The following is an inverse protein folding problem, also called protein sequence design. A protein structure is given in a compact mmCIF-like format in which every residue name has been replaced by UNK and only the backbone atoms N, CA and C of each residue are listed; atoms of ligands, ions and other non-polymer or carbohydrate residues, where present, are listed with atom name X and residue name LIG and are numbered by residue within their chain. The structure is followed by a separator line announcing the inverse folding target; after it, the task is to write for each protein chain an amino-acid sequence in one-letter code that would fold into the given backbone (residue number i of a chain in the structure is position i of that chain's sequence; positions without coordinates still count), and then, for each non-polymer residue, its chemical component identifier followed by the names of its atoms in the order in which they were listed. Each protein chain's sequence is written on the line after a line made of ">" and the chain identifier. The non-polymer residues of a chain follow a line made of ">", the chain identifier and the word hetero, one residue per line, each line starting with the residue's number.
data_IF_609362110751
#
_entry.id   IF_609362110751
#
_cell.length_a   1.000
_cell.length_b   1.000
_cell.length_c   1.000
_cell.angle_alpha   90.00
_cell.angle_beta   90.00
_cell.angle_gamma   90.00
#
_symmetry.space_group_name_H-M   'P 1'
#
loop_
_entity.id
_entity.type
_entity.pdbx_description
1 polymer ?
#
# COMPACT_ATOMS: atom_id res chain seq x y z
N UNK A 1 2.18 -4.67 51.09
CA UNK A 1 1.90 -3.13 50.57
C UNK A 1 2.32 -2.70 49.06
N UNK A 2 3.96 -3.79 48.22
CA UNK A 2 4.14 -3.60 47.41
C UNK A 2 3.54 -4.19 46.28
N UNK A 3 3.25 -5.57 46.92
CA UNK A 3 2.27 -6.74 46.12
C UNK A 3 1.02 -5.93 45.58
N UNK A 4 0.40 -4.96 45.99
CA UNK A 4 -0.78 -4.53 45.58
C UNK A 4 -0.27 -2.93 44.78
N UNK A 5 1.01 -2.63 44.36
CA UNK A 5 0.82 -1.83 43.60
C UNK A 5 1.75 -2.23 42.38
N UNK A 6 2.27 -3.19 42.54
CA UNK A 6 2.89 -4.06 41.55
C UNK A 6 1.30 -4.58 40.88
N UNK A 7 0.78 -4.74 41.00
CA UNK A 7 -1.05 -5.46 40.06
C UNK A 7 -1.85 -4.13 39.80
N UNK A 8 -1.93 -2.93 40.52
CA UNK A 8 -2.33 -2.04 39.70
C UNK A 8 -1.64 -0.96 38.76
N UNK A 9 -0.05 -1.44 38.16
CA UNK A 9 0.96 -0.51 37.17
C UNK A 9 0.38 -1.53 36.35
N UNK A 10 0.48 -2.76 36.61
CA UNK A 10 0.28 -3.70 35.47
C UNK A 10 -1.30 -3.70 34.88
N UNK A 11 -2.18 -3.44 35.68
CA UNK A 11 -3.67 -3.38 35.00
C UNK A 11 -3.58 -2.15 34.50
N UNK A 12 -3.04 -1.06 34.39
CA UNK A 12 -3.10 0.31 33.80
C UNK A 12 -2.67 0.14 32.77
N UNK A 13 -1.24 -0.07 32.50
CA UNK A 13 -0.71 -0.84 31.67
C UNK A 13 -1.19 -1.57 29.97
N UNK A 14 -1.91 -2.59 30.74
CA UNK A 14 -2.79 -3.75 29.75
C UNK A 14 -4.03 -2.62 29.51
N UNK A 15 -4.87 -1.70 30.19
CA UNK A 15 -6.26 -0.74 30.06
C UNK A 15 -5.22 0.30 28.95
N UNK A 16 -4.07 0.83 29.03
CA UNK A 16 -3.76 1.58 28.15
C UNK A 16 -3.29 1.33 26.88
N UNK A 17 -2.95 -0.17 26.74
CA UNK A 17 -2.12 -0.90 25.59
C UNK A 17 -4.13 -0.83 24.16
N UNK A 18 -5.05 -1.66 25.24
CA UNK A 18 -6.29 -1.37 24.85
C UNK A 18 -6.79 -0.45 24.51
N UNK A 19 -6.77 0.62 24.85
CA UNK A 19 -7.33 1.88 24.96
C UNK A 19 -6.91 2.46 23.58
N UNK A 20 -5.41 2.60 23.12
CA UNK A 20 -4.73 2.37 21.76
C UNK A 20 -5.49 2.30 21.16
N UNK A 21 -5.45 0.70 21.44
CA UNK A 21 -6.01 -0.30 19.92
C UNK A 21 -7.49 -0.15 19.51
N UNK A 22 -8.51 0.85 20.23
CA UNK A 22 -9.93 0.89 20.28
C UNK A 22 -9.97 2.41 19.35
N UNK A 23 -8.95 2.91 18.91
CA UNK A 23 -9.12 4.33 18.30
C UNK A 23 -8.50 4.81 17.21
N UNK A 24 -7.99 2.99 16.75
CA UNK A 24 -7.65 3.35 14.80
C UNK A 24 -8.91 2.99 14.04
N UNK A 25 -8.84 4.47 13.55
CA UNK A 25 -10.07 4.49 12.49
C UNK A 25 -9.36 5.17 11.45
N UNK A 26 -9.16 4.29 10.51
CA UNK A 26 -9.51 4.98 9.21
C UNK A 26 -10.02 5.92 8.15
N UNK A 27 -9.33 6.63 7.60
CA UNK A 27 -10.56 7.20 6.32
C UNK A 27 -11.62 6.23 5.66
N UNK A 28 -12.26 6.71 5.13
CA UNK A 28 -13.43 5.52 4.31
C UNK A 28 -13.91 6.52 3.13
N UNK A 29 -12.94 7.37 3.10
CA UNK A 29 -13.50 8.39 1.68
C UNK A 29 -12.77 7.63 0.30
N UNK A 30 -12.58 6.58 0.12
CA UNK A 30 -12.21 5.69 -1.12
C UNK A 30 -10.68 6.15 -1.86
N UNK A 31 -10.58 7.45 -1.11
CA UNK A 31 -9.15 7.79 -2.29
C UNK A 31 -7.47 7.20 -1.79
N UNK A 32 -7.05 6.47 -2.66
CA UNK A 32 -5.78 6.06 -2.16
C UNK A 32 -4.80 7.20 -3.57
N UNK A 33 -3.80 7.44 -2.48
CA UNK A 33 -2.76 8.64 -3.43
C UNK A 33 -1.93 7.94 -4.02
N UNK A 34 -2.15 7.75 -5.48
CA UNK A 34 -0.46 6.64 -5.82
C UNK A 34 0.65 7.62 -5.74
N UNK A 35 1.05 6.87 -5.09
CA UNK A 35 3.04 6.93 -5.12
C UNK A 35 3.14 8.20 -4.13
N UNK A 36 1.93 8.33 -2.82
CA UNK A 36 1.72 9.51 -1.99
C UNK A 36 1.06 10.37 -2.96
N UNK A 37 0.68 11.89 -2.72
CA UNK A 37 0.04 12.84 -2.96
C UNK A 37 1.12 13.68 -3.79
N UNK A 38 1.75 13.50 -4.36
CA UNK A 38 3.38 13.78 -5.30
C UNK A 38 2.56 15.34 -5.90
N UNK A 39 1.70 15.23 -6.68
CA UNK A 39 1.55 15.81 -7.80
C UNK A 39 0.69 17.69 -7.76
N UNK A 40 0.16 18.11 -6.51
CA UNK A 40 0.14 19.37 -6.69
C UNK A 40 0.92 20.12 -5.59
N UNK A 41 1.64 19.67 -4.86
CA UNK A 41 2.55 20.18 -4.21
C UNK A 41 3.76 19.05 -5.06
N UNK A 42 4.97 19.69 -4.98
CA UNK A 42 5.94 19.34 -5.89
C UNK A 42 7.35 18.27 -5.50
N UNK A 43 6.67 17.35 -4.38
CA UNK A 43 7.13 16.06 -4.04
C UNK A 43 7.43 15.27 -5.17
N UNK A 44 8.67 14.74 -4.74
CA UNK A 44 9.10 13.37 -5.23
C UNK A 44 7.83 12.17 -5.32
N UNK A 45 7.60 11.24 -6.09
CA UNK A 45 7.08 10.08 -6.16
C UNK A 45 7.55 9.13 -5.02
N UNK A 46 6.85 8.64 -4.17
CA UNK A 46 7.52 7.77 -3.05
C UNK A 46 8.30 8.17 -2.18
N UNK A 47 8.10 9.44 -2.10
CA UNK A 47 9.30 10.36 -1.15
C UNK A 47 8.36 10.09 0.34
N UNK A 48 9.06 10.47 1.21
CA UNK A 48 8.11 10.99 2.62
C UNK A 48 7.86 12.31 3.01
N UNK A 49 7.71 12.75 1.85
CA UNK A 49 6.85 14.20 1.58
C UNK A 49 6.04 13.76 0.77
N UNK A 50 5.80 12.83 -0.14
CA UNK A 50 4.37 12.96 -1.00
C UNK A 50 3.07 11.53 0.29
N UNK A 51 3.94 10.70 0.81
CA UNK A 51 3.32 10.16 1.66
C UNK A 51 2.77 11.11 2.92
N UNK A 52 3.18 11.83 3.43
CA UNK A 52 3.27 13.40 4.54
C UNK A 52 2.01 14.35 4.02
N UNK A 53 1.61 14.55 2.71
CA UNK A 53 1.09 15.29 1.62
C UNK A 53 -0.42 14.30 2.33
N UNK A 54 -0.29 13.04 1.24
CA UNK A 54 -1.37 12.37 1.41
C UNK A 54 -1.73 11.83 2.77
N UNK A 55 -1.53 11.74 4.06
CA UNK A 55 -1.51 11.62 5.47
C UNK A 55 -2.53 13.43 5.26
N UNK A 56 -1.98 14.60 5.12
CA UNK A 56 -2.01 15.68 5.56
C UNK A 56 -3.84 16.47 4.64
N UNK A 57 -3.95 15.33 3.52
CA UNK A 57 -5.38 15.66 2.75
C UNK A 57 -6.17 15.01 3.56
N UNK A 58 -5.73 13.54 4.11
CA UNK A 58 -6.99 12.57 4.63
C UNK A 58 -7.27 11.43 3.62
N UNK A 59 -6.39 11.00 2.66
CA UNK A 59 -6.57 10.24 1.67
C UNK A 59 -6.65 8.71 2.68
N UNK A 60 -7.68 8.07 2.41
CA UNK A 60 -7.56 6.89 2.39
C UNK A 60 -6.78 5.82 2.80
N UNK A 61 -5.83 5.63 1.32
CA UNK A 61 -4.38 5.26 1.36
C UNK A 61 -3.70 6.28 0.87
N UNK A 62 -2.26 5.99 0.78
CA UNK A 62 -0.97 6.03 0.39
C UNK A 62 -0.60 4.76 -0.35
N UNK A 63 -0.27 4.86 -2.09
CA UNK A 63 0.25 3.78 -2.11
C UNK A 63 1.59 3.81 -2.54
N UNK A 64 2.87 2.62 -2.72
CA UNK A 64 3.69 2.65 -2.67
C UNK A 64 4.44 1.82 -3.15
N UNK A 65 5.38 1.80 -4.26
CA UNK A 65 6.17 0.68 -4.60
C UNK A 65 7.75 0.40 -3.56
N UNK A 66 7.89 -1.40 -3.63
CA UNK A 66 9.04 -1.17 -3.13
C UNK A 66 10.01 -2.53 -4.30
N UNK A 67 11.15 -2.23 -4.31
CA UNK A 67 12.13 -2.94 -4.72
C UNK A 67 12.85 -3.81 -3.45
N UNK A 68 13.65 -5.09 -3.74
CA UNK A 68 14.82 -5.31 -3.41
C UNK A 68 16.21 -4.99 -3.65
N UNK A 69 17.23 -4.37 -3.28
CA UNK A 69 18.33 -3.90 -3.72
C UNK A 69 19.24 -5.13 -3.48
N UNK A 70 20.90 -5.41 -3.98
CA UNK A 70 21.06 -6.56 -4.43
C UNK A 70 21.73 -6.87 -2.86
N UNK A 71 21.96 -6.21 -1.73
CA UNK A 71 22.39 -6.21 -0.30
C UNK A 71 20.90 -6.20 0.68
N UNK A 72 19.64 -7.02 -0.08
CA UNK A 72 18.66 -6.95 0.71
C UNK A 72 17.73 -5.94 1.51
N UNK A 73 18.09 -5.02 1.41
CA UNK A 73 17.41 -3.75 1.38
C UNK A 73 16.02 -3.18 0.77
N UNK A 74 14.66 -3.17 1.39
CA UNK A 74 13.73 -3.22 0.46
C UNK A 74 13.73 -1.01 0.69
N UNK A 75 13.35 -0.93 -0.43
CA UNK A 75 13.52 0.59 -1.12
C UNK A 75 11.86 1.17 -1.80
N UNK A 76 11.56 2.28 -1.32
CA UNK A 76 10.30 3.06 -2.18
C UNK A 76 11.05 3.60 -3.65
N UNK A 77 10.90 3.11 -4.51
CA UNK A 77 10.58 3.86 -5.66
C UNK A 77 9.87 2.90 -7.26
N UNK A 78 8.90 3.99 -7.60
CA UNK A 78 8.38 2.78 -8.98
C UNK A 78 9.22 2.60 -9.87
N UNK A 79 10.02 2.90 -10.53
CA UNK A 79 11.14 2.10 -11.83
C UNK A 79 12.23 0.98 -11.31
N UNK A 80 12.41 -0.17 -12.14
CA UNK A 80 13.62 -0.98 -11.18
C UNK A 80 14.69 -0.25 -10.99
N UNK A 81 15.35 0.91 -12.05
CA UNK A 81 16.11 1.75 -11.59
C UNK A 81 15.79 3.14 -10.51
N UNK A 82 16.91 3.41 -10.22
CA UNK A 82 17.03 4.82 -9.88
C UNK A 82 18.36 5.74 -9.90
N UNK A 83 17.94 6.62 -10.89
CA UNK A 83 18.84 7.18 -11.46
C UNK A 83 20.05 6.68 -12.38
N UNK A 84 19.18 5.87 -13.06
CA UNK A 84 20.43 5.12 -14.21
C UNK A 84 21.03 4.03 -13.20
N UNK A 85 20.44 3.31 -12.05
CA UNK A 85 21.05 2.23 -11.64
C UNK A 85 19.87 1.48 -11.15
N UNK A 86 20.26 0.02 -11.57
CA UNK A 86 19.45 -0.86 -11.43
C UNK A 86 19.29 -1.18 -9.99
N UNK A 87 18.32 -1.07 -9.44
CA UNK A 87 17.99 -1.16 -8.01
C UNK A 87 18.11 -2.77 -7.31
N UNK A 88 18.08 -3.71 -8.11
CA UNK A 88 18.13 -5.26 -7.86
C UNK A 88 19.55 -5.38 -7.87
N UNK A 89 20.30 -4.84 -8.84
CA UNK A 89 21.99 -4.66 -8.96
C UNK A 89 22.56 -4.29 -7.96
N UNK A 90 21.95 -3.04 -7.74
CA UNK A 90 22.90 -1.96 -6.67
C UNK A 90 22.89 -2.28 -5.15
N UNK A 91 23.91 -1.78 -4.52
CA UNK A 91 23.52 -1.79 -3.24
C UNK A 91 22.82 -0.43 -2.20
N UNK A 92 21.96 -0.53 -1.72
CA UNK A 92 21.55 0.60 -0.97
C UNK A 92 22.51 1.87 -0.81
N UNK A 93 23.96 1.52 -0.66
CA UNK A 93 24.72 2.39 -0.17
C UNK A 93 25.41 3.36 -1.39
N UNK A 94 25.37 2.49 -2.40
CA UNK A 94 25.32 3.21 -3.80
C UNK A 94 24.03 4.36 -4.44
N UNK A 95 23.08 3.54 -3.94
CA UNK A 95 21.46 4.18 -4.54
C UNK A 95 21.38 5.74 -3.51
N UNK A 96 21.94 5.31 -2.50
CA UNK A 96 21.89 6.82 -1.88
C UNK A 96 22.78 8.08 -2.38
N UNK A 97 23.97 7.96 -3.38
CA UNK A 97 24.79 8.75 -3.51
C UNK A 97 23.60 9.99 -4.41
N UNK A 98 22.59 9.62 -4.74
CA UNK A 98 21.50 10.10 -6.12
C UNK A 98 20.33 10.50 -4.85
N UNK A 99 20.47 11.40 -4.29
CA UNK A 99 19.26 12.00 -3.65
C UNK A 99 18.20 12.03 -4.61
N UNK A 100 16.96 12.03 -4.06
CA UNK A 100 15.56 12.63 -4.68
C UNK A 100 15.64 13.97 -4.92
N UNK A 101 15.26 14.60 -5.78
CA UNK A 101 15.25 16.08 -6.51
C UNK A 101 15.03 16.94 -5.30
N UNK A 102 13.96 16.79 -4.51
CA UNK A 102 13.95 17.27 -3.03
C UNK A 102 14.96 17.38 -2.19
N UNK A 103 15.78 16.39 -2.74
CA UNK A 103 17.03 16.62 -1.34
C UNK A 103 16.43 15.41 -0.28
N UNK A 104 15.35 14.41 -0.34
CA UNK A 104 15.51 13.43 0.30
C UNK A 104 16.48 12.11 0.11
N UNK A 105 16.50 11.72 0.74
CA UNK A 105 17.30 10.17 0.68
C UNK A 105 16.15 9.32 0.26
N UNK A 106 16.60 8.26 -0.93
CA UNK A 106 15.65 7.06 -1.25
C UNK A 106 14.99 6.65 -0.19
N UNK A 107 14.20 6.42 -0.03
CA UNK A 107 13.57 5.68 1.10
C UNK A 107 13.69 4.17 1.23
N UNK A 108 13.75 3.94 2.97
CA UNK A 108 13.40 2.73 2.55
C UNK A 108 12.05 2.03 3.12
N UNK A 109 11.25 0.91 2.25
CA UNK A 109 9.97 0.72 2.89
C UNK A 109 10.03 0.73 4.41
N UNK A 110 11.01 0.25 5.37
CA UNK A 110 11.08 0.64 7.04
C UNK A 110 10.40 1.76 7.35
N UNK A 111 11.61 2.86 6.82
CA UNK A 111 11.32 4.51 6.75
C UNK A 111 9.78 4.91 6.49
N UNK A 112 9.26 4.48 5.34
CA UNK A 112 7.95 4.84 4.63
C UNK A 112 7.22 4.07 5.68
N UNK A 113 6.97 2.83 6.27
CA UNK A 113 6.13 2.37 7.22
C UNK A 113 6.10 3.05 8.47
N UNK A 114 7.06 3.62 8.94
CA UNK A 114 7.24 4.09 10.36
C UNK A 114 6.32 5.24 10.16
N UNK A 115 6.90 6.24 8.98
CA UNK A 115 6.08 7.50 8.86
C UNK A 115 4.73 7.26 8.72
N UNK A 116 4.22 5.97 8.34
CA UNK A 116 2.44 5.68 7.92
C UNK A 116 2.53 5.62 9.23
N UNK A 117 2.60 4.96 10.33
CA UNK A 117 2.52 4.47 11.24
C UNK A 117 2.59 5.47 12.45
N UNK A 118 2.97 7.32 12.21
CA UNK A 118 2.90 8.04 13.14
C UNK A 118 1.38 8.72 12.83
N UNK A 119 0.52 8.15 12.56
CA UNK A 119 -1.16 8.35 12.67
C UNK A 119 -1.78 7.48 12.15
N UNK A 120 -3.11 7.25 12.35
CA UNK A 120 -4.01 6.72 12.52
C UNK A 120 -5.42 6.45 11.20
N UNK A 121 -5.34 7.69 10.44
CA UNK A 121 -6.06 7.77 8.98
C UNK A 121 -5.88 6.90 8.15
N UNK A 122 -5.05 6.87 7.35
CA UNK A 122 -4.64 6.69 6.26
C UNK A 122 -3.08 5.35 6.32
N UNK A 123 -4.25 4.39 5.37
CA UNK A 123 -3.50 3.17 5.04
C UNK A 123 -2.20 3.31 3.86
N UNK A 124 -1.53 2.28 4.36
CA UNK A 124 -0.73 2.06 3.45
C UNK A 124 -0.28 1.37 2.10
N UNK A 125 -1.02 1.11 0.65
CA UNK A 125 -0.79 0.53 -0.15
C UNK A 125 0.46 0.15 -0.39
N UNK A 126 0.37 -1.39 -0.19
CA UNK A 126 2.41 -1.71 -0.38
C UNK A 126 2.24 -2.56 -2.02
N UNK A 127 2.77 -1.87 -2.51
CA UNK A 127 2.87 -2.65 -3.94
C UNK A 127 4.85 -3.30 -3.89
N UNK A 128 4.53 -4.60 -3.74
CA UNK A 128 5.75 -5.59 -4.16
C UNK A 128 5.74 -5.41 -5.92
N UNK A 129 6.61 -4.96 -6.34
CA UNK A 129 7.23 -5.09 -7.46
C UNK A 129 7.73 -6.66 -8.15
N UNK A 130 7.17 -6.82 -9.21
CA UNK A 130 8.20 -8.09 -9.44
C UNK A 130 9.56 -8.26 -9.68
N UNK A 131 9.98 -8.85 -9.30
CA UNK A 131 11.67 -8.84 -9.66
C UNK A 131 11.94 -9.15 -11.62
N UNK A 132 12.44 -8.13 -11.48
CA UNK A 132 13.33 -8.60 -13.07
C UNK A 132 14.60 -9.49 -13.12
N UNK A 133 15.33 -10.24 -12.13
CA UNK A 133 15.93 -11.31 -12.47
C UNK A 133 15.46 -12.50 -12.52
N UNK A 134 14.38 -12.55 -11.00
CA UNK A 134 13.99 -14.27 -11.12
C UNK A 134 13.06 -14.22 -10.67
N UNK A 135 12.11 -15.17 -10.26
CA UNK A 135 10.75 -15.81 -9.54
C UNK A 135 11.05 -15.46 -8.42
N UNK A 136 12.13 -16.72 -7.68
CA UNK A 136 12.69 -17.10 -6.61
C UNK A 136 12.90 -15.34 -5.62
N UNK A 137 13.78 -14.50 -6.80
CA UNK A 137 13.81 -13.10 -6.14
C UNK A 137 12.68 -12.38 -5.70
N UNK A 138 11.87 -12.21 -6.01
CA UNK A 138 10.72 -11.70 -6.28
C UNK A 138 9.71 -12.91 -4.91
N UNK A 139 9.79 -14.00 -4.75
CA UNK A 139 9.31 -14.83 -3.54
C UNK A 139 10.05 -13.78 -2.34
N UNK A 140 11.77 -14.09 -2.19
CA UNK A 140 12.13 -13.32 -1.32
C UNK A 140 11.91 -11.77 -0.86
N UNK A 141 11.81 -10.97 -2.06
CA UNK A 141 10.79 -10.08 -1.89
C UNK A 141 9.66 -9.79 -0.90
N UNK A 142 8.88 -10.29 -1.28
CA UNK A 142 7.82 -10.95 -0.67
C UNK A 142 7.56 -11.56 0.81
N UNK A 143 8.91 -12.32 1.58
CA UNK A 143 9.19 -12.54 2.54
C UNK A 143 9.27 -11.90 2.87
N UNK A 144 10.91 -10.78 2.36
CA UNK A 144 11.03 -9.65 3.61
C UNK A 144 10.16 -8.86 3.82
N UNK A 145 9.33 -8.43 2.93
CA UNK A 145 8.31 -7.45 2.95
C UNK A 145 7.16 -7.97 3.97
N UNK A 146 6.49 -9.21 4.29
CA UNK A 146 5.65 -9.88 5.25
C UNK A 146 6.83 -9.58 6.32
N UNK A 147 7.88 -10.66 6.54
CA UNK A 147 8.70 -10.04 7.88
C UNK A 147 8.93 -8.49 8.30
N UNK A 148 8.92 -7.81 7.68
CA UNK A 148 9.32 -6.32 7.76
C UNK A 148 7.81 -5.94 8.27
N UNK A 149 6.89 -5.92 7.78
CA UNK A 149 5.58 -5.45 8.51
C UNK A 149 5.16 -6.38 9.99
N UNK A 150 5.27 -7.84 10.09
CA UNK A 150 5.18 -7.68 11.79
C UNK A 150 6.44 -7.58 12.40
N UNK A 151 7.47 -7.58 12.27
CA UNK A 151 8.22 -6.78 12.87
C UNK A 151 8.35 -5.27 13.55
N UNK A 152 7.46 -4.56 12.51
CA UNK A 152 7.17 -3.06 12.88
C UNK A 152 5.68 -3.44 13.82
N UNK A 153 5.08 -4.34 13.38
CA UNK A 153 3.43 -4.49 14.08
C UNK A 153 2.41 -3.76 13.51
N UNK A 154 2.91 -3.63 12.07
CA UNK A 154 2.07 -2.69 11.25
C UNK A 154 1.15 -3.31 10.25
N UNK A 155 0.85 -4.65 10.67
CA UNK A 155 -0.36 -5.28 10.04
C UNK A 155 -1.82 -4.69 9.61
N UNK A 156 -2.10 -4.03 10.69
CA UNK A 156 -3.34 -2.76 10.73
C UNK A 156 -3.13 -1.76 9.68
N UNK A 157 -1.61 -1.35 9.23
CA UNK A 157 -1.83 -0.15 7.76
C UNK A 157 -1.75 -0.41 6.70
N UNK A 158 -1.20 -2.09 6.75
CA UNK A 158 -1.06 -2.27 5.40
C UNK A 158 -1.99 -3.30 4.60
N UNK A 159 -2.40 -2.71 3.26
CA UNK A 159 -2.71 -3.36 2.30
C UNK A 159 -1.83 -3.91 0.99
N UNK A 160 -1.49 -5.05 0.71
CA UNK A 160 -0.71 -5.33 -0.17
C UNK A 160 -1.31 -4.96 -1.80
N UNK A 161 -0.59 -5.11 -2.85
CA UNK A 161 -1.35 -5.03 -3.78
C UNK A 161 0.29 -5.64 -4.75
N UNK A 162 0.27 -6.22 -6.22
CA UNK A 162 1.07 -6.79 -6.60
C UNK A 162 1.08 -7.28 -8.20
N UNK A 163 1.95 -6.95 -9.05
CA UNK A 163 1.38 -7.82 -10.87
C UNK A 163 2.04 -9.19 -10.88
N UNK A 164 2.67 -9.67 -9.81
CA UNK A 164 3.14 -10.99 -10.02
C UNK A 164 2.28 -12.00 -9.16
N UNK A 165 1.38 -12.35 -9.67
CA UNK A 165 0.27 -13.24 -8.89
C UNK A 165 0.34 -14.24 -8.01
N UNK A 166 2.07 -15.34 -8.42
CA UNK A 166 2.73 -16.01 -7.12
C UNK A 166 3.32 -14.94 -5.59
N UNK A 167 3.54 -13.63 -6.10
CA UNK A 167 4.05 -13.08 -5.35
C UNK A 167 2.81 -12.72 -3.69
N UNK A 168 1.75 -12.46 -4.69
CA UNK A 168 0.41 -12.29 -4.08
C UNK A 168 0.08 -13.85 -2.90
N UNK A 169 0.44 -14.62 -3.66
CA UNK A 169 0.06 -16.21 -2.95
C UNK A 169 0.77 -16.46 -2.04
N UNK A 170 2.14 -15.91 -2.04
CA UNK A 170 2.95 -16.11 -1.28
C UNK A 170 3.36 -15.35 0.15
N UNK A 171 2.60 -14.32 -0.15
CA UNK A 171 2.13 -12.63 0.56
C UNK A 171 1.13 -13.64 1.93
N UNK A 172 -0.06 -14.33 0.80
CA UNK A 172 -1.16 -15.07 1.76
C UNK A 172 -0.97 -16.20 2.33
N UNK A 173 0.35 -17.21 1.89
CA UNK A 173 0.73 -18.33 2.19
C UNK A 173 1.66 -17.72 4.09
N UNK A 174 2.42 -16.61 3.65
CA UNK A 174 3.33 -16.08 4.86
C UNK A 174 2.04 -15.33 6.30
N UNK A 175 1.17 -14.56 5.94
CA UNK A 175 0.09 -14.22 6.02
C UNK A 175 -1.70 -14.66 5.54
N UNK A 176 -2.31 -15.66 6.23
CA UNK A 176 -3.30 -16.06 5.81
C UNK A 176 -4.51 -14.43 6.01
N UNK A 177 -4.69 -13.02 7.07
CA UNK A 177 -5.02 -12.43 7.01
C UNK A 177 -4.40 -10.74 6.41
N UNK A 178 -3.68 -11.25 5.81
CA UNK A 178 -3.45 -10.26 4.84
C UNK A 178 -4.29 -9.44 3.96
N UNK A 179 -4.49 -8.07 3.68
CA UNK A 179 -5.32 -7.66 2.70
C UNK A 179 -4.22 -7.55 1.21
N UNK A 180 -4.65 -8.61 0.77
CA UNK A 180 -3.58 -8.64 -0.76
C UNK A 180 -4.86 -8.71 -1.70
N UNK A 181 -4.77 -7.73 -3.12
CA UNK A 181 -5.16 -7.48 -3.98
C UNK A 181 -4.51 -7.39 -5.37
N UNK A 182 -4.85 -7.96 -6.45
CA UNK A 182 -4.16 -8.03 -7.61
C UNK A 182 -4.28 -7.18 -8.63
N UNK A 183 -3.46 -6.51 -9.40
CA UNK A 183 -3.30 -5.42 -10.42
C UNK A 183 -3.54 -5.75 -11.70
N UNK A 184 -2.80 -7.55 -12.00
CA UNK A 184 -2.78 -7.99 -13.72
C UNK A 184 -4.33 -7.65 -14.18
N UNK A 185 -5.30 -7.92 -13.92
CA UNK A 185 -6.40 -7.90 -14.51
C UNK A 185 -7.01 -9.04 -15.59
N UNK A 186 -5.98 -10.14 -15.24
CA UNK A 186 -6.48 -11.37 -16.28
C UNK A 186 -6.66 -12.51 -15.61
N UNK A 187 -7.27 -12.22 -14.00
CA UNK A 187 -7.90 -12.83 -13.45
C UNK A 187 -9.39 -12.44 -12.86
N UNK A 188 -10.52 -13.39 -13.16
CA UNK A 188 -11.86 -12.95 -12.54
C UNK A 188 -12.17 -12.68 -10.71
N UNK A 189 -13.07 -12.39 -10.27
CA UNK A 189 -13.32 -12.19 -8.88
C UNK A 189 -13.47 -13.14 -8.20
N UNK A 190 -14.22 -14.76 -9.07
CA UNK A 190 -14.40 -15.93 -8.34
C UNK A 190 -12.87 -16.32 -8.40
N UNK A 191 -12.10 -16.67 -9.31
CA UNK A 191 -10.86 -17.00 -8.75
C UNK A 191 -9.95 -16.56 -7.86
N UNK A 192 -10.03 -14.73 -7.83
CA UNK A 192 -9.52 -14.12 -7.13
C UNK A 192 -9.92 -14.69 -5.17
N UNK A 193 -11.11 -14.62 -5.55
CA UNK A 193 -11.74 -15.48 -4.02
C UNK A 193 -11.24 -16.59 -3.79
N UNK A 194 -11.39 -17.56 -4.79
CA UNK A 194 -11.20 -18.83 -4.53
C UNK A 194 -9.90 -19.00 -3.42
N UNK A 195 -8.51 -18.37 -3.98
CA UNK A 195 -7.07 -18.19 -3.79
C UNK A 195 -6.96 -16.76 -2.56
N UNK A 196 -8.17 -16.70 -2.29
CA UNK A 196 -7.87 -16.05 -0.47
C UNK A 196 -7.72 -14.44 -0.93
N UNK A 197 -7.18 -13.81 -2.03
CA UNK A 197 -7.28 -12.55 -2.40
C UNK A 197 -8.64 -11.53 -1.10
N UNK A 198 -8.17 -10.22 -1.41
CA UNK A 198 -8.87 -9.71 -0.36
C UNK A 198 -10.05 -8.80 -1.47
N UNK A 199 -9.39 -9.27 -3.00
CA UNK A 199 -9.70 -7.96 -3.93
C UNK A 199 -8.80 -8.04 -4.93
N UNK A 200 -9.65 -7.27 -5.93
CA UNK A 200 -8.25 -6.77 -6.78
C UNK A 200 -8.43 -4.94 -7.37
N UNK A 201 -7.23 -4.96 -7.74
CA UNK A 201 -7.20 -3.27 -8.00
C UNK A 201 -6.67 -3.35 -9.71
N UNK A 202 -7.51 -3.25 -10.48
CA UNK A 202 -7.43 -3.41 -11.65
C UNK A 202 -7.24 -1.90 -12.60
N UNK A 203 -6.55 -1.93 -13.57
CA UNK A 203 -6.42 -1.14 -14.49
C UNK A 203 -7.36 -0.61 -15.00
N UNK A 204 -8.23 0.84 -15.30
CA UNK A 204 -9.46 1.35 -15.14
C UNK A 204 -10.37 0.79 -16.63
N UNK A 205 -9.32 0.39 -17.76
CA UNK A 205 -9.63 -0.12 -18.99
C UNK A 205 -9.85 -1.27 -18.73
N UNK A 206 -9.42 -2.42 -17.93
CA UNK A 206 -9.85 -3.78 -17.27
C UNK A 206 -10.73 -3.37 -16.84
N UNK A 207 -11.33 -2.71 -15.62
CA UNK A 207 -12.14 -2.46 -15.16
C UNK A 207 -13.81 -2.19 -16.45
N UNK A 208 -13.41 -1.31 -16.99
CA UNK A 208 -14.43 -1.24 -18.16
C UNK A 208 -14.79 -1.94 -19.24
N UNK A 209 -13.75 -2.50 -19.09
CA UNK A 209 -14.06 -3.62 -20.06
C UNK A 209 -15.19 -5.05 -19.62
N UNK A 210 -15.10 -4.92 -18.07
CA UNK A 210 -15.55 -5.92 -17.51
C UNK A 210 -16.35 -5.26 -16.31
N UNK A 211 -16.86 -4.26 -16.80
CA UNK A 211 -18.47 -3.98 -15.72
C UNK A 211 -18.96 -4.59 -14.84
N UNK A 212 -19.46 -6.28 -14.67
CA UNK A 212 -20.24 -6.99 -14.22
C UNK A 212 -19.28 -7.58 -12.89
N UNK A 213 -17.64 -7.32 -13.13
CA UNK A 213 -16.53 -7.65 -11.81
C UNK A 213 -16.81 -6.61 -11.01
N UNK A 214 -17.51 -5.80 -10.91
CA UNK A 214 -17.56 -4.91 -9.51
C UNK A 214 -18.78 -5.47 -8.67
N UNK A 215 -19.90 -5.96 -9.27
CA UNK A 215 -21.19 -6.69 -8.47
C UNK A 215 -20.66 -8.08 -8.30
N UNK A 216 -20.22 -8.66 -9.20
CA UNK A 216 -19.79 -9.97 -8.57
C UNK A 216 -18.66 -10.41 -7.67
N UNK A 217 -17.83 -9.26 -7.73
CA UNK A 217 -16.46 -8.85 -6.28
C UNK A 217 -17.33 -8.65 -5.17
N UNK A 218 -18.27 -7.60 -5.14
CA UNK A 218 -19.19 -7.69 -4.30
C UNK A 218 -19.97 -7.99 -3.38
N UNK A 219 -20.54 -9.23 -4.24
CA UNK A 219 -21.26 -10.31 -4.16
C UNK A 219 -19.71 -11.48 -3.60
N UNK A 220 -19.16 -11.85 -4.01
CA UNK A 220 -18.07 -12.52 -2.99
C UNK A 220 -17.54 -12.31 -2.13
N UNK A 221 -18.08 -10.90 -1.46
CA UNK A 221 -17.36 -10.19 -0.11
C UNK A 221 -15.57 -9.40 -0.47
N UNK A 222 -15.33 -9.32 -1.84
CA UNK A 222 -14.18 -8.73 -2.59
C UNK A 222 -14.11 -7.00 -2.24
N UNK A 223 -13.16 -6.37 -2.20
CA UNK A 223 -12.63 -4.70 -3.05
C UNK A 223 -12.77 -4.40 -4.24
N UNK A 224 -13.15 -3.53 -4.87
CA UNK A 224 -13.09 -3.22 -6.19
C UNK A 224 -11.87 -1.86 -5.82
N UNK A 225 -10.97 -1.53 -6.56
CA UNK A 225 -10.38 -0.39 -6.51
C UNK A 225 -10.08 -0.47 -8.35
N UNK A 226 -9.33 0.81 -8.75
CA UNK A 226 -9.42 0.95 -9.91
C UNK A 226 -8.03 1.78 -10.08
N UNK A 227 -7.12 1.69 -11.15
CA UNK A 227 -5.53 2.62 -11.15
C UNK A 227 -5.31 2.95 -12.97
N UNK A 228 -4.69 3.62 -13.34
CA UNK A 228 -4.41 5.22 -12.27
C UNK A 228 -5.38 6.12 -13.01
N UNK A 229 -6.65 6.53 -12.26
CA UNK A 229 -7.71 7.37 -12.74
C UNK A 229 -7.47 8.45 -12.34
N UNK A 230 -7.01 9.49 -13.49
CA UNK A 230 -6.79 10.59 -13.37
C UNK A 230 -8.00 11.87 -13.78
N UNK A 231 -8.49 11.40 -14.62
CA UNK A 231 -10.08 11.83 -15.38
C UNK A 231 -10.89 11.37 -14.37
N UNK A 232 -11.78 13.19 -14.50
CA UNK A 232 -13.08 13.40 -13.75
C UNK A 232 -14.15 12.48 -14.35
N UNK A 233 -14.43 11.99 -15.68
CA UNK A 233 -15.09 11.67 -15.95
C UNK A 233 -15.01 9.80 -15.38
N UNK A 234 -13.67 9.28 -15.47
CA UNK A 234 -13.78 8.38 -14.72
C UNK A 234 -13.84 7.95 -13.66
N UNK A 235 -13.17 9.10 -12.75
CA UNK A 235 -13.71 8.79 -11.39
C UNK A 235 -15.19 9.44 -11.06
N UNK A 236 -15.71 10.09 -12.00
CA UNK A 236 -17.37 10.08 -11.70
C UNK A 236 -18.17 8.77 -12.19
N UNK A 237 -17.79 7.84 -12.87
CA UNK A 237 -18.40 6.44 -13.32
C UNK A 237 -17.74 5.78 -12.01
N UNK A 238 -16.55 5.40 -11.88
CA UNK A 238 -16.08 4.61 -10.76
C UNK A 238 -17.07 5.10 -9.25
N UNK A 239 -17.06 6.11 -8.79
CA UNK A 239 -18.09 6.63 -8.12
C UNK A 239 -19.59 6.03 -8.21
N UNK A 240 -19.81 6.31 -9.08
CA UNK A 240 -21.64 5.36 -9.85
C UNK A 240 -21.97 4.18 -9.41
N UNK A 241 -20.31 3.96 -9.88
CA UNK A 241 -20.47 2.28 -9.61
C UNK A 241 -19.89 1.79 -8.66
N UNK A 242 -19.77 2.41 -7.64
CA UNK A 242 -19.42 1.65 -6.29
C UNK A 242 -18.30 1.44 -5.56
N UNK A 243 -17.58 1.19 -6.56
CA UNK A 243 -15.98 0.94 -5.98
C UNK A 243 -15.64 1.21 -4.91
N UNK A 244 -14.90 0.31 -4.05
CA UNK A 244 -14.68 0.65 -2.75
C UNK A 244 -13.59 1.91 -2.99
N UNK A 245 -12.38 1.62 -3.97
CA UNK A 245 -10.94 2.78 -3.90
C UNK A 245 -11.41 3.18 -5.46
N UNK A 246 -10.21 3.86 -5.65
CA UNK A 246 -10.10 4.87 -6.46
C UNK A 246 -8.46 5.28 -6.05
N UNK A 247 -7.54 4.77 -7.25
CA UNK A 247 -5.99 5.15 -7.03
C UNK A 247 -5.69 6.06 -8.32
N UNK A 248 -5.38 7.49 -7.70
CA UNK A 248 -5.17 8.45 -8.77
C UNK A 248 -4.03 9.36 -8.25
N UNK A 249 -3.26 10.06 -9.36
CA UNK A 249 -2.31 10.89 -8.87
C UNK A 249 -2.63 12.78 -8.65
N UNK A 250 -4.09 12.51 -8.68
CA UNK A 250 -5.49 13.88 -8.44
C UNK A 250 -6.28 13.76 -7.57
N UNK A 251 -5.71 13.34 -6.37
CA UNK A 251 -6.31 13.07 -5.50
C UNK A 251 -7.29 14.34 -4.77
N UNK A 252 -6.81 15.51 -5.35
CA UNK A 252 -7.67 16.76 -4.87
C UNK A 252 -8.82 17.12 -5.78
N UNK A 253 -8.84 16.38 -7.17
CA UNK A 253 -10.00 16.37 -8.38
C UNK A 253 -11.07 15.21 -7.35
N UNK A 254 -10.59 14.01 -7.09
CA UNK A 254 -11.61 13.15 -6.11
C UNK A 254 -11.86 13.83 -4.82
N UNK A 255 -10.99 14.21 -4.04
CA UNK A 255 -11.98 14.74 -2.87
C UNK A 255 -13.18 16.21 -3.44
N UNK A 256 -12.86 16.79 -4.59
CA UNK A 256 -13.60 17.29 -5.05
C UNK A 256 -15.27 16.71 -5.04
N UNK A 257 -15.02 15.60 -5.55
CA UNK A 257 -15.93 14.92 -6.62
C UNK A 257 -17.08 13.99 -4.65
N UNK A 258 -16.88 13.82 -4.30
CA UNK A 258 -17.10 12.77 -3.04
C UNK A 258 -17.23 13.71 -1.71
N UNK A 259 -17.48 14.93 -1.73
CA UNK A 259 -18.18 16.16 -1.02
C UNK A 259 -19.52 15.78 -0.85
#
# INVERSE_FOLDING_TARGET
>A
MIQKILLTFLVTAVSLLHSQAQNMKFHTNKVIAHRGAWKAAPHPQNSLASLQQAIDMGCEGSEFDVWMTADGILVANHDADHEGMMIEEATYAELLQKPLPNGEKLPTAEAYIKKGMTQHGTKLIFEIKPSQISKERGQELATKSVELVKKLKAERWIDYITFDYDIGLKVLELDPEANVAYLTGDKTPQELKDDGFFGFDYNIRTVKENPQWIEEAHTLGLTVNAWTVNQEEDMRWLLEKKVDFITTDEPEILFSLIK
#
